data_IF_179107324031
#
_entry.id   IF_179107324031
#
_cell.length_a   1.000
_cell.length_b   1.000
_cell.length_c   1.000
_cell.angle_alpha   90.00
_cell.angle_beta   90.00
_cell.angle_gamma   90.00
#
_symmetry.space_group_name_H-M   'P 1'
#
loop_
_entity.id
_entity.type
_entity.pdbx_description
1 polymer ?
#
# COMPACT_ATOMS: atom_id res chain seq x y z
N UNK A 1 11.53 -6.11 -2.40
CA UNK A 1 12.04 -6.05 -3.13
C UNK A 1 13.31 -6.66 -3.89
N UNK A 2 13.19 -7.82 -4.86
CA UNK A 2 13.77 -8.35 -5.38
C UNK A 2 13.46 -8.63 -6.49
N UNK A 3 14.98 -8.62 -7.73
CA UNK A 3 15.16 -9.44 -8.26
C UNK A 3 16.68 -9.61 -9.61
N UNK A 4 16.21 -9.88 -10.27
CA UNK A 4 18.17 -10.74 -10.65
C UNK A 4 18.65 -9.88 -11.82
N UNK A 5 20.09 -8.98 -11.48
CA UNK A 5 20.74 -8.32 -12.14
C UNK A 5 22.04 -8.71 -12.93
N UNK A 6 22.58 -7.82 -14.15
CA UNK A 6 23.49 -8.69 -14.54
C UNK A 6 24.48 -8.60 -13.53
N UNK A 7 25.79 -9.07 -13.79
CA UNK A 7 27.76 -9.18 -13.14
C UNK A 7 27.89 -7.85 -13.04
N UNK A 8 27.38 -7.26 -14.10
CA UNK A 8 28.74 -5.73 -14.33
C UNK A 8 27.54 -4.38 -13.44
N UNK A 9 26.43 -4.93 -13.12
CA UNK A 9 25.57 -3.98 -11.96
C UNK A 9 25.65 -4.22 -10.99
N UNK A 10 25.83 -5.81 -10.49
CA UNK A 10 26.43 -6.11 -9.50
C UNK A 10 27.67 -5.66 -8.62
N UNK A 11 28.34 -5.48 -9.69
CA UNK A 11 30.04 -5.18 -9.19
C UNK A 11 30.17 -4.13 -8.72
N UNK A 12 29.47 -2.90 -9.08
CA UNK A 12 29.14 -1.70 -8.92
C UNK A 12 28.08 -1.30 -7.97
N UNK A 13 27.60 -2.55 -6.86
CA UNK A 13 26.49 -2.30 -6.02
C UNK A 13 26.96 -1.16 -5.02
N UNK A 14 26.70 -0.58 -4.14
CA UNK A 14 26.75 0.50 -3.14
C UNK A 14 27.33 -0.74 -1.78
N UNK A 15 28.84 -0.38 -1.52
CA UNK A 15 28.29 -1.15 0.03
C UNK A 15 28.23 -0.53 1.24
N UNK A 16 27.11 -1.12 2.17
CA UNK A 16 26.49 -1.15 3.17
C UNK A 16 27.33 -1.49 4.44
N UNK A 17 27.93 -0.50 4.86
CA UNK A 17 28.91 -0.59 6.26
C UNK A 17 28.46 -1.18 7.39
N UNK A 18 26.78 -0.91 7.82
CA UNK A 18 26.06 -1.61 8.81
C UNK A 18 24.90 -2.22 8.28
N UNK A 19 24.72 -2.90 7.61
CA UNK A 19 23.44 -3.03 6.91
C UNK A 19 23.08 -4.15 5.97
N UNK A 20 22.30 -5.61 5.43
CA UNK A 20 22.39 -6.06 4.66
C UNK A 20 22.87 -5.71 3.09
N UNK A 21 23.20 -6.36 2.64
CA UNK A 21 23.86 -6.34 1.18
C UNK A 21 22.88 -5.88 0.26
N UNK A 22 22.92 -5.23 -0.45
CA UNK A 22 22.34 -4.93 -1.64
C UNK A 22 22.03 -6.23 -3.09
N UNK A 23 23.14 -7.04 -2.85
CA UNK A 23 23.28 -8.05 -3.80
C UNK A 23 23.74 -9.56 -2.68
N UNK A 24 22.55 -10.38 -3.27
CA UNK A 24 23.12 -11.70 -3.05
C UNK A 24 23.41 -12.85 -3.89
N UNK A 25 23.95 -13.60 -3.97
CA UNK A 25 24.70 -14.31 -4.55
C UNK A 25 24.02 -16.11 -4.79
N UNK A 26 23.30 -16.40 -5.80
CA UNK A 26 22.43 -17.75 -5.25
C UNK A 26 22.70 -18.22 -6.57
N UNK A 27 22.72 -19.76 -6.69
CA UNK A 27 23.05 -20.67 -7.34
C UNK A 27 21.87 -21.06 -7.90
N UNK A 28 20.92 -21.29 -8.68
CA UNK A 28 19.69 -22.56 -8.85
C UNK A 28 19.96 -23.18 -10.10
N UNK A 29 19.74 -24.32 -10.08
CA UNK A 29 19.52 -25.43 -10.97
C UNK A 29 20.89 -25.25 -11.57
N UNK A 30 21.86 -24.99 -11.61
CA UNK A 30 23.33 -25.17 -11.73
C UNK A 30 23.68 -23.38 -12.62
N UNK A 31 22.56 -22.16 -12.38
CA UNK A 31 22.61 -21.32 -13.12
C UNK A 31 23.12 -20.16 -11.85
N UNK A 32 24.29 -19.39 -11.93
CA UNK A 32 24.31 -18.67 -10.98
C UNK A 32 23.32 -16.93 -11.27
N UNK A 33 22.93 -16.67 -9.96
CA UNK A 33 22.32 -15.38 -9.79
C UNK A 33 23.00 -14.37 -8.97
N UNK A 34 22.83 -12.97 -9.68
CA UNK A 34 23.47 -11.90 -8.73
C UNK A 34 22.02 -11.47 -8.63
N UNK A 35 21.05 -11.00 -7.38
CA UNK A 35 20.10 -10.97 -7.21
C UNK A 35 19.77 -9.64 -5.88
N UNK A 36 19.58 -8.46 -6.73
CA UNK A 36 19.45 -7.29 -6.11
C UNK A 36 18.35 -7.46 -4.74
N UNK A 37 18.33 -7.48 -3.72
CA UNK A 37 17.37 -7.59 -2.86
C UNK A 37 17.50 -5.94 -1.70
N UNK A 38 16.02 -5.91 -1.45
CA UNK A 38 16.19 -4.88 -0.12
C UNK A 38 14.88 -4.91 0.19
N UNK A 39 14.81 -4.79 1.71
CA UNK A 39 13.37 -4.88 2.97
C UNK A 39 13.54 -3.48 3.14
N UNK A 40 12.47 -2.72 3.24
CA UNK A 40 12.18 -1.52 3.41
C UNK A 40 11.21 -1.88 4.57
N UNK A 41 12.12 -1.47 5.68
CA UNK A 41 11.23 -1.64 7.24
C UNK A 41 10.53 -0.56 7.12
N UNK A 42 9.25 -0.77 8.24
CA UNK A 42 8.37 0.42 8.50
C UNK A 42 7.41 0.54 7.22
N UNK A 43 7.62 0.19 5.73
CA UNK A 43 7.00 0.22 4.53
C UNK A 43 5.84 -0.70 4.70
N UNK A 44 5.55 -1.83 5.13
CA UNK A 44 4.70 -2.56 5.06
C UNK A 44 3.33 -2.37 5.50
N UNK A 45 1.92 -2.80 4.81
CA UNK A 45 1.09 -2.56 5.27
C UNK A 45 0.36 -2.12 6.50
N UNK A 46 0.63 -2.31 7.04
CA UNK A 46 0.17 -1.97 8.49
C UNK A 46 1.04 -0.56 9.36
N UNK A 47 2.28 -0.76 9.31
CA UNK A 47 3.47 -0.13 9.70
C UNK A 47 3.48 1.60 8.67
N UNK A 48 3.34 0.96 7.06
CA UNK A 48 2.82 2.72 6.58
C UNK A 48 2.36 3.26 6.83
N UNK A 49 0.93 3.27 7.48
CA UNK A 49 0.19 3.83 7.80
C UNK A 49 0.30 4.56 9.08
N UNK A 50 1.65 4.25 9.84
CA UNK A 50 1.87 5.01 10.81
C UNK A 50 3.17 6.15 10.57
N UNK A 51 3.66 5.98 9.28
CA UNK A 51 4.93 6.69 8.70
C UNK A 51 3.63 7.95 8.20
N UNK A 52 2.71 7.54 7.43
CA UNK A 52 1.76 8.91 6.79
C UNK A 52 1.07 9.55 7.77
N UNK A 53 0.94 8.77 9.33
CA UNK A 53 0.10 9.84 10.28
C UNK A 53 2.24 10.79 10.36
N UNK A 54 3.09 9.63 10.53
CA UNK A 54 3.95 10.72 11.47
C UNK A 54 4.18 11.76 10.41
N UNK A 55 4.19 11.93 9.04
CA UNK A 55 4.53 12.33 8.12
C UNK A 55 3.19 13.93 8.22
N UNK A 56 2.17 13.39 8.59
CA UNK A 56 0.82 14.83 9.07
C UNK A 56 1.43 15.54 9.86
N UNK A 57 2.52 15.35 10.98
CA UNK A 57 3.00 16.08 12.03
C UNK A 57 2.15 16.19 13.16
N UNK A 58 2.24 17.61 13.54
CA UNK A 58 1.41 17.87 14.51
C UNK A 58 -0.66 18.02 14.41
N UNK A 59 -0.79 17.52 12.84
CA UNK A 59 -2.00 17.43 12.56
C UNK A 59 -2.90 17.08 13.18
N UNK A 60 -3.98 17.33 13.78
CA UNK A 60 -4.75 16.94 14.68
C UNK A 60 -5.49 15.55 13.73
N UNK A 61 -6.14 15.62 12.34
CA UNK A 61 -6.77 14.57 11.36
C UNK A 61 -5.84 14.72 10.39
N UNK A 62 -6.03 13.74 9.74
CA UNK A 62 -5.25 12.75 8.54
C UNK A 62 -6.25 13.17 7.07
N UNK A 63 -5.70 13.24 5.88
CA UNK A 63 -6.89 13.28 4.92
C UNK A 63 -6.81 11.71 4.05
N UNK A 64 -6.25 11.12 4.53
CA UNK A 64 -6.39 9.55 4.61
C UNK A 64 -7.37 8.77 5.10
N UNK A 65 -7.93 9.78 6.03
CA UNK A 65 -8.70 8.83 6.97
C UNK A 65 -9.81 9.65 6.41
N UNK A 66 -11.09 7.93 6.69
CA UNK A 66 -12.51 8.39 5.72
C UNK A 66 -13.50 9.19 6.97
N UNK A 67 -14.43 10.03 6.26
CA UNK A 67 -15.16 11.10 6.72
C UNK A 67 -16.09 10.64 7.99
N UNK A 68 -16.08 11.25 8.99
CA UNK A 68 -16.91 10.35 10.34
C UNK A 68 -16.16 9.52 11.14
N UNK A 69 -15.07 9.02 10.61
CA UNK A 69 -14.21 8.49 11.83
C UNK A 69 -12.97 9.11 12.65
N UNK A 70 -13.01 9.10 14.12
CA UNK A 70 -12.47 9.56 15.06
C UNK A 70 -12.19 8.78 15.83
N UNK A 71 -10.48 8.67 15.74
CA UNK A 71 -10.38 6.57 16.71
C UNK A 71 -8.77 7.39 16.93
N UNK A 72 -8.55 6.00 17.23
CA UNK A 72 -6.62 6.22 17.15
C UNK A 72 -5.84 4.88 16.23
N UNK A 73 -5.20 4.54 15.52
CA UNK A 73 -4.55 3.34 15.10
C UNK A 73 -3.71 3.14 16.15
N UNK A 74 -4.10 2.02 16.40
CA UNK A 74 -2.74 0.93 17.60
C UNK A 74 -1.65 0.24 16.70
N UNK A 75 0.20 0.54 16.43
CA UNK A 75 0.77 -0.42 16.10
C UNK A 75 1.76 -0.46 16.90
N UNK A 76 2.11 -1.92 17.13
CA UNK A 76 3.70 -2.01 18.07
C UNK A 76 3.60 -1.15 19.46
N UNK A 77 2.51 -1.01 20.41
CA UNK A 77 2.03 -0.57 21.34
C UNK A 77 2.07 0.95 21.29
N UNK A 78 2.21 1.55 20.31
CA UNK A 78 1.96 3.15 19.72
C UNK A 78 0.65 3.57 19.37
N UNK A 79 -0.18 4.26 19.95
CA UNK A 79 -1.35 4.70 19.78
C UNK A 79 -1.30 6.10 18.47
N UNK A 80 -1.17 5.95 17.07
CA UNK A 80 -1.37 7.70 16.73
C UNK A 80 -2.97 7.76 16.37
N UNK A 81 -3.25 8.93 16.64
CA UNK A 81 -4.10 9.69 16.33
C UNK A 81 -4.82 9.32 14.69
N UNK A 82 -6.43 8.78 14.46
CA UNK A 82 -6.34 8.32 13.32
C UNK A 82 -8.24 8.67 13.09
N UNK A 83 -8.34 10.22 12.70
CA UNK A 83 -9.47 11.00 12.49
C UNK A 83 -9.23 11.85 11.39
N UNK A 84 -10.38 11.96 10.75
CA UNK A 84 -11.07 12.47 9.79
C UNK A 84 -11.31 13.87 9.95
N UNK A 85 -10.92 15.08 8.99
CA UNK A 85 -11.01 16.26 8.39
C UNK A 85 -12.61 16.55 8.65
N UNK A 86 -13.28 17.98 8.81
CA UNK A 86 -14.55 17.55 8.85
C UNK A 86 -14.81 18.00 7.10
N UNK A 87 -14.29 17.87 6.25
CA UNK A 87 -14.38 17.49 5.03
C UNK A 87 -14.56 16.14 4.03
N UNK A 88 -14.10 15.35 5.71
CA UNK A 88 -13.94 13.52 5.28
C UNK A 88 -12.68 14.08 4.68
N UNK A 89 -12.34 12.09 4.22
CA UNK A 89 -10.86 11.92 3.12
C UNK A 89 -10.62 13.01 1.88
N UNK A 90 -9.42 13.18 1.18
CA UNK A 90 -8.97 13.72 -0.01
C UNK A 90 -8.05 13.02 -0.71
N UNK A 91 -8.23 12.17 -1.53
CA UNK A 91 -7.21 11.65 -2.27
C UNK A 91 -6.08 12.49 -2.59
N UNK A 92 -6.11 13.54 -3.45
CA UNK A 92 -4.92 14.41 -3.58
C UNK A 92 -3.92 14.48 -2.15
N UNK A 93 -4.71 15.22 -1.21
CA UNK A 93 -3.90 15.42 0.31
C UNK A 93 -3.46 14.42 0.74
N UNK A 94 -3.96 13.17 0.84
CA UNK A 94 -3.61 11.95 1.16
C UNK A 94 -2.26 11.46 0.24
N UNK A 95 -2.22 11.27 -1.49
CA UNK A 95 -1.44 10.74 -2.14
C UNK A 95 -0.13 12.01 -1.39
N UNK A 96 -0.05 13.16 -1.36
CA UNK A 96 0.74 14.05 -1.09
C UNK A 96 1.28 13.43 0.13
N UNK A 97 0.80 13.20 1.35
CA UNK A 97 1.60 13.01 2.45
C UNK A 97 2.13 11.24 2.11
N UNK A 98 1.65 10.58 1.71
CA UNK A 98 2.06 8.91 1.40
C UNK A 98 3.54 9.43 0.37
N UNK A 99 3.57 10.37 -0.32
CA UNK A 99 4.67 10.59 -0.67
C UNK A 99 6.16 11.49 -0.08
N UNK A 100 5.31 11.78 0.81
CA UNK A 100 6.67 12.91 2.28
C UNK A 100 6.86 11.67 3.09
N UNK A 101 5.59 10.83 3.13
CA UNK A 101 6.13 9.43 4.67
C UNK A 101 6.90 8.49 3.36
N UNK A 102 6.77 8.18 2.62
CA UNK A 102 8.10 7.30 1.50
C UNK A 102 9.21 7.63 1.32
N UNK A 103 9.20 9.68 1.92
CA UNK A 103 10.72 10.31 1.71
C UNK A 103 11.34 10.31 0.21
N UNK A 104 10.42 10.17 -0.95
CA UNK A 104 10.90 10.22 -2.28
C UNK A 104 11.79 11.53 -2.67
N UNK A 105 11.66 12.74 -2.18
CA UNK A 105 12.29 14.39 -2.37
C UNK A 105 14.09 14.14 -1.71
N UNK A 106 13.77 13.04 -0.93
CA UNK A 106 14.93 12.52 -0.31
C UNK A 106 16.22 12.73 -0.72
N UNK A 107 17.39 12.85 -0.22
CA UNK A 107 18.77 13.29 -0.68
C UNK A 107 19.19 11.30 -1.64
N UNK A 108 19.53 11.34 -2.40
CA UNK A 108 20.14 10.24 -3.11
C UNK A 108 21.71 10.11 -3.16
N UNK A 109 22.91 9.36 -2.44
CA UNK A 109 23.94 9.30 -2.88
C UNK A 109 24.50 7.93 -3.55
N UNK A 110 23.51 8.01 -4.64
CA UNK A 110 23.95 6.82 -5.32
C UNK A 110 23.05 7.35 -7.26
N UNK A 111 24.00 6.67 -7.84
CA UNK A 111 23.06 7.28 -9.46
C UNK A 111 21.66 7.74 -9.61
N UNK A 112 21.04 6.30 -8.91
CA UNK A 112 19.71 6.18 -8.91
C UNK A 112 18.62 5.47 -7.90
N UNK A 113 18.15 6.46 -7.00
CA UNK A 113 17.08 5.98 -5.83
C UNK A 113 15.89 5.37 -6.15
N UNK A 114 15.21 5.13 -5.13
CA UNK A 114 13.69 4.60 -5.26
C UNK A 114 13.22 5.61 -4.53
N UNK A 115 13.18 5.44 -3.39
CA UNK A 115 12.89 6.67 -1.94
C UNK A 115 13.59 5.94 -0.61
N UNK A 116 13.35 7.37 0.20
CA UNK A 116 14.43 7.53 1.63
C UNK A 116 16.22 7.07 0.71
N UNK A 117 16.15 7.50 -0.11
CA UNK A 117 18.03 7.33 -0.50
C UNK A 117 18.66 5.79 -0.53
N UNK A 118 17.24 5.01 -0.76
CA UNK A 118 18.02 3.39 -1.07
C UNK A 118 18.43 3.28 -2.89
N UNK A 119 19.41 2.71 -2.99
CA UNK A 119 19.72 2.40 -3.92
C UNK A 119 19.23 1.26 -4.75
N UNK A 120 18.41 1.98 -6.00
CA UNK A 120 17.51 1.29 -7.23
C UNK A 120 17.60 -0.51 -7.26
N UNK A 121 18.94 -0.63 -6.88
CA UNK A 121 19.14 -2.31 -7.64
C UNK A 121 19.75 -1.99 -9.32
N UNK A 122 19.89 -0.95 -9.96
CA UNK A 122 20.20 -0.51 -11.45
C UNK A 122 18.99 -1.09 -12.69
N UNK A 123 17.89 -1.92 -12.00
CA UNK A 123 17.07 -1.40 -12.98
C UNK A 123 17.54 -3.14 -14.32
N UNK A 124 17.03 -2.94 -15.47
CA UNK A 124 17.33 -4.14 -16.40
C UNK A 124 16.05 -5.33 -16.30
N UNK A 125 16.52 -6.23 -17.06
CA UNK A 125 15.86 -7.18 -18.09
C UNK A 125 14.74 -7.77 -17.16
N UNK A 126 15.71 -8.04 -15.58
CA UNK A 126 15.05 -8.56 -14.57
C UNK A 126 13.78 -7.84 -13.96
N UNK A 127 14.16 -6.76 -13.65
CA UNK A 127 12.70 -5.71 -13.15
C UNK A 127 11.64 -5.91 -14.38
N UNK A 128 11.61 -6.31 -15.31
CA UNK A 128 10.47 -6.10 -16.63
C UNK A 128 9.74 -6.49 -16.20
N UNK A 129 9.27 -7.81 -15.96
CA UNK A 129 8.26 -8.45 -15.62
C UNK A 129 8.34 -8.52 -13.88
N UNK A 130 7.05 -7.83 -12.96
CA UNK A 130 6.83 -8.19 -11.56
C UNK A 130 6.05 -8.96 -11.13
N UNK A 131 6.26 -9.57 -10.74
CA UNK A 131 4.96 -10.47 -9.40
C UNK A 131 5.15 -9.46 -8.13
N UNK A 132 3.48 -8.96 -8.02
CA UNK A 132 3.66 -8.55 -6.89
C UNK A 132 2.26 -9.38 -6.16
N UNK A 133 2.99 -9.96 -5.05
CA UNK A 133 2.27 -10.76 -3.74
C UNK A 133 2.02 -10.08 -2.21
N UNK A 134 1.13 -10.95 -1.51
CA UNK A 134 0.39 -10.46 -0.34
C UNK A 134 -0.66 -9.12 -0.60
N UNK A 135 -0.33 -8.35 0.31
CA UNK A 135 -1.30 -6.68 0.42
C UNK A 135 -1.29 -6.52 -1.06
N UNK A 136 -0.63 -6.72 -1.97
CA UNK A 136 -0.88 -5.84 -3.36
C UNK A 136 -1.92 -6.85 -3.90
N UNK A 137 -2.27 -8.07 -3.49
CA UNK A 137 -3.03 -9.01 -4.55
C UNK A 137 -4.35 -8.97 -3.41
N UNK A 138 -4.32 -8.66 -2.09
CA UNK A 138 -5.46 -8.76 -1.39
C UNK A 138 -6.16 -7.11 -1.49
N UNK A 139 -5.46 -6.39 -1.21
CA UNK A 139 -5.96 -4.88 -2.18
C UNK A 139 -6.99 -4.74 -3.37
N UNK A 140 -6.12 -5.06 -4.13
CA UNK A 140 -7.01 -5.71 -5.50
C UNK A 140 -7.64 -6.82 -6.13
N UNK A 141 -8.39 -7.72 -4.69
CA UNK A 141 -9.22 -8.80 -4.55
C UNK A 141 -10.71 -7.86 -3.87
N UNK A 142 -10.22 -7.48 -2.61
CA UNK A 142 -11.08 -6.62 -1.93
C UNK A 142 -11.91 -5.93 -2.33
N UNK A 143 -11.53 -4.97 -3.03
CA UNK A 143 -12.10 -3.37 -3.19
C UNK A 143 -13.57 -3.52 -4.08
N UNK A 144 -13.14 -4.63 -5.39
CA UNK A 144 -14.01 -4.97 -6.28
C UNK A 144 -15.09 -5.51 -5.80
N UNK A 145 -14.97 -6.61 -4.85
CA UNK A 145 -15.88 -7.33 -4.22
C UNK A 145 -16.63 -6.79 -3.76
N UNK A 146 -16.57 -5.55 -2.05
CA UNK A 146 -16.92 -4.86 -1.69
C UNK A 146 -17.44 -3.80 -2.84
N UNK A 147 -17.19 -3.37 -3.85
CA UNK A 147 -18.23 -2.51 -4.67
C UNK A 147 -19.35 -3.02 -5.02
N UNK A 148 -19.03 -4.18 -5.63
CA UNK A 148 -19.82 -5.04 -6.28
C UNK A 148 -21.28 -5.41 -5.42
N UNK A 149 -21.07 -6.12 -4.27
CA UNK A 149 -21.83 -5.91 -2.69
C UNK A 149 -22.32 -4.84 -2.91
N UNK A 150 -21.62 -3.65 -2.46
CA UNK A 150 -22.53 -2.39 -2.07
C UNK A 150 -23.73 -1.87 -2.90
N UNK A 151 -22.95 -2.34 -4.21
CA UNK A 151 -24.32 -1.82 -5.90
C UNK A 151 -25.26 -3.54 -5.50
N UNK A 152 -24.78 -4.50 -5.68
CA UNK A 152 -26.12 -6.04 -5.66
C UNK A 152 -27.02 -5.14 -4.24
N UNK A 153 -26.57 -5.43 -2.85
CA UNK A 153 -27.52 -5.03 -1.72
C UNK A 153 -28.54 -3.91 -2.00
N UNK A 154 -28.24 -3.23 -2.84
CA UNK A 154 -29.87 -2.12 -2.83
C UNK A 154 -30.67 -2.39 -4.02
N UNK A 155 -29.96 -3.57 -4.88
CA UNK A 155 -31.01 -4.28 -6.07
C UNK A 155 -31.98 -5.52 -5.37
N UNK A 156 -30.99 -5.97 -4.35
CA UNK A 156 -31.84 -6.98 -3.38
C UNK A 156 -33.23 -6.57 -2.47
N UNK A 157 -32.26 -5.44 -2.31
CA UNK A 157 -33.74 -4.57 -1.30
C UNK A 157 -34.75 -3.92 -2.02
N UNK A 158 -34.22 -3.48 -3.11
CA UNK A 158 -35.44 -2.93 -4.31
C UNK A 158 -36.72 -4.00 -4.84
N UNK A 159 -35.42 -5.28 -5.17
CA UNK A 159 -36.74 -6.38 -5.22
C UNK A 159 -37.26 -6.50 -4.41
N UNK A 160 -36.88 -6.47 -3.56
CA UNK A 160 -37.54 -7.47 -1.79
C UNK A 160 -38.66 -6.29 -1.59
N UNK A 161 -38.76 -4.89 -1.28
CA UNK A 161 -39.33 -3.78 -0.89
C UNK A 161 -40.62 -3.74 -1.93
N UNK A 162 -40.69 -4.23 -3.40
CA UNK A 162 -41.92 -4.47 -4.44
C UNK A 162 -42.61 -5.49 -3.71
N UNK A 163 -41.83 -6.75 -3.71
CA UNK A 163 -42.59 -8.02 -3.05
C UNK A 163 -43.24 -7.45 -1.67
N UNK A 164 -43.05 -7.04 -0.90
CA UNK A 164 -44.06 -6.20 0.33
C UNK A 164 -44.59 -5.45 -0.01
N UNK A 165 -44.60 -4.58 -0.86
CA UNK A 165 -46.10 -3.74 -1.45
C UNK A 165 -47.09 -4.49 -2.05
N UNK A 166 -46.73 -5.40 -2.94
CA UNK A 166 -47.73 -6.45 -3.72
C UNK A 166 -48.26 -7.20 -2.84
N UNK A 167 -47.30 -7.74 -1.62
CA UNK A 167 -48.31 -8.75 -0.74
C UNK A 167 -49.34 -7.92 -0.02
N UNK A 168 -49.17 -6.48 1.25
CA UNK A 168 -49.72 -5.88 1.28
C UNK A 168 -50.92 -5.60 0.92
N UNK A 169 -50.94 -5.02 -0.62
CA UNK A 169 -51.81 -4.91 -1.26
C UNK A 169 -52.87 -6.13 -1.97
N UNK A 170 -52.61 -7.14 -1.76
CA UNK A 170 -53.39 -8.51 -2.16
C UNK A 170 -54.46 -8.85 -0.89
N UNK A 171 -53.81 -8.57 0.06
CA UNK A 171 -54.30 -9.05 1.78
C UNK A 171 -55.14 -7.95 1.98
N UNK A 172 -55.68 -7.03 1.54
CA UNK A 172 -56.45 -6.20 1.66
C UNK A 172 -57.99 -6.08 0.84
N UNK A 173 -57.83 -6.91 -0.34
CA UNK A 173 -59.04 -7.10 -1.56
C UNK A 173 -59.79 -8.40 -1.23
N UNK A 174 -59.47 -9.12 0.34
CA UNK A 174 -60.37 -10.18 0.30
C UNK A 174 -60.92 -10.20 1.78
#
# INVERSE_FOLDING_TARGET
MTYAISKEIALKAPKVPNGEPYVLNKSLLGTNYDIYVHSYLNYGQLAARTEIFKASGNSSSSPCILGGYNGYYTYNGVAYKASSPKQGSNLKKCRTLAKKALKIKGPCKHKKCTFGGIWNGGGGQGFKNLYAYSFFYDYAAMVPTLFYLSNLVPFLFQKIGLYFLLVVHLYRLV
#
